data_IF_484816344782
#
_entry.id   IF_484816344782
#
_cell.length_a   1.000
_cell.length_b   1.000
_cell.length_c   1.000
_cell.angle_alpha   90.00
_cell.angle_beta   90.00
_cell.angle_gamma   90.00
#
_symmetry.space_group_name_H-M   'P 1'
#
loop_
_entity.id
_entity.type
_entity.pdbx_description
1 polymer ?
#
# COMPACT_ATOMS: atom_id res chain seq x y z
N UNK A 1 1.30 21.40 7.22
CA UNK A 1 1.55 20.93 5.99
C UNK A 1 0.60 22.26 5.05
N UNK A 2 1.62 23.10 4.58
CA UNK A 2 0.83 24.10 3.27
C UNK A 2 -0.25 23.29 2.44
N UNK A 3 -1.63 23.70 3.09
CA UNK A 3 -2.73 23.65 2.11
C UNK A 3 -2.97 24.03 0.68
N UNK A 4 -2.06 23.25 -0.18
CA UNK A 4 -2.02 23.32 -1.23
C UNK A 4 -3.25 23.83 -2.30
N UNK A 5 -3.96 25.36 -1.90
CA UNK A 5 -5.22 25.10 -2.64
C UNK A 5 -5.31 25.44 -4.00
N UNK A 6 -4.27 25.45 -4.91
CA UNK A 6 -4.11 25.87 -6.13
C UNK A 6 -3.40 24.73 -6.97
N UNK A 7 -4.00 24.34 -7.96
CA UNK A 7 -3.64 23.46 -9.12
C UNK A 7 -2.20 23.52 -9.92
N UNK A 8 -1.00 23.00 -9.50
CA UNK A 8 0.24 23.32 -10.34
C UNK A 8 0.28 23.44 -11.22
N UNK A 9 -0.83 22.49 -12.50
CA UNK A 9 -0.75 22.40 -13.65
C UNK A 9 -1.11 23.72 -14.82
N UNK A 10 -2.13 23.76 -14.37
CA UNK A 10 -3.56 24.89 -14.43
C UNK A 10 -3.85 26.23 -13.51
N UNK A 11 -3.34 26.38 -12.51
CA UNK A 11 -3.53 27.70 -11.48
C UNK A 11 -4.42 27.61 -11.10
N UNK A 12 -5.55 26.70 -11.39
CA UNK A 12 -6.92 26.80 -10.84
C UNK A 12 -7.06 26.03 -9.35
N UNK A 13 -8.73 27.16 -8.96
CA UNK A 13 -8.27 26.12 -7.54
C UNK A 13 -9.12 24.35 -7.43
N UNK A 14 -8.06 23.77 -6.41
CA UNK A 14 -8.88 22.44 -6.25
C UNK A 14 -9.97 22.33 -5.64
N UNK A 15 -10.85 21.20 -5.91
CA UNK A 15 -12.25 20.86 -5.65
C UNK A 15 -11.93 20.40 -3.66
N UNK A 16 -13.01 20.51 -3.11
CA UNK A 16 -12.83 19.96 -2.14
C UNK A 16 -12.40 18.07 -1.89
N UNK A 17 -12.45 18.02 -0.81
CA UNK A 17 -11.83 16.78 -0.51
C UNK A 17 -12.71 15.76 -0.60
N UNK A 18 -12.31 14.49 -1.52
CA UNK A 18 -13.28 13.59 -1.44
C UNK A 18 -12.59 11.91 -1.51
N UNK A 19 -13.85 11.16 -0.72
CA UNK A 19 -12.76 9.89 -0.57
C UNK A 19 -13.38 8.76 -1.71
N UNK A 20 -12.19 7.83 -1.44
CA UNK A 20 -12.80 7.13 -2.46
C UNK A 20 -12.99 5.74 -1.79
N UNK A 21 -13.56 4.36 -2.37
CA UNK A 21 -14.16 3.31 -1.98
C UNK A 21 -13.12 2.77 -1.18
N UNK A 22 -11.73 3.00 -1.37
CA UNK A 22 -10.83 2.77 0.02
C UNK A 22 -10.11 3.78 1.07
N UNK A 23 -11.20 4.14 1.07
CA UNK A 23 -10.38 5.32 2.38
C UNK A 23 -9.72 6.33 1.71
N UNK A 24 -9.27 6.55 0.86
CA UNK A 24 -8.20 7.52 0.66
C UNK A 24 -8.83 8.94 0.16
N UNK A 25 -8.39 9.94 0.69
CA UNK A 25 -8.72 11.36 0.21
C UNK A 25 -7.96 11.90 -0.80
N UNK A 26 -8.63 12.49 -1.50
CA UNK A 26 -7.85 13.35 -2.96
C UNK A 26 -8.34 14.56 -2.74
N UNK A 27 -8.19 15.76 -3.63
CA UNK A 27 -8.61 16.58 -3.99
C UNK A 27 -8.27 16.64 -5.84
N UNK A 28 -9.35 17.27 -6.31
CA UNK A 28 -9.00 17.42 -8.13
C UNK A 28 -8.72 18.58 -8.05
N UNK A 29 -8.27 18.74 -9.23
CA UNK A 29 -8.26 20.62 -10.15
C UNK A 29 -9.94 20.55 -10.32
N UNK A 30 -10.44 21.84 -10.36
CA UNK A 30 -11.60 22.33 -10.65
C UNK A 30 -12.10 22.40 -11.97
N UNK A 31 -10.95 22.51 -12.77
CA UNK A 31 -11.18 22.59 -14.23
C UNK A 31 -10.91 20.79 -15.21
N UNK A 32 -11.01 20.10 -13.94
CA UNK A 32 -10.78 18.43 -14.10
C UNK A 32 -12.39 17.37 -13.71
N UNK A 33 -12.83 17.17 -14.48
CA UNK A 33 -13.96 16.03 -14.21
C UNK A 33 -13.73 14.38 -14.69
N UNK A 34 -14.09 13.60 -13.34
CA UNK A 34 -13.56 12.23 -13.75
C UNK A 34 -14.47 12.13 -14.19
N UNK A 35 -14.98 11.27 -15.40
CA UNK A 35 -15.79 10.62 -16.07
C UNK A 35 -15.73 8.86 -15.47
N UNK A 36 -17.04 8.15 -14.94
CA UNK A 36 -17.11 6.97 -14.65
C UNK A 36 -17.24 6.15 -15.42
N UNK A 37 -17.81 6.41 -16.55
CA UNK A 37 -18.07 5.58 -17.71
C UNK A 37 -17.36 5.62 -18.71
N UNK A 38 -16.27 6.48 -19.07
CA UNK A 38 -15.00 6.43 -20.19
C UNK A 38 -13.72 5.69 -19.27
N UNK A 39 -13.78 6.17 -17.79
CA UNK A 39 -12.68 5.65 -16.72
C UNK A 39 -11.86 7.08 -17.32
N UNK A 40 -11.93 8.21 -17.52
CA UNK A 40 -11.20 8.99 -18.01
C UNK A 40 -11.45 10.36 -17.27
N UNK A 41 -10.01 11.53 -17.83
CA UNK A 41 -10.54 12.65 -16.72
C UNK A 41 -10.19 13.59 -17.70
N UNK A 42 -11.98 14.19 -17.74
CA UNK A 42 -12.18 15.57 -18.88
C UNK A 42 -11.34 17.29 -17.94
N UNK A 43 -10.68 17.27 -19.56
CA UNK A 43 -10.20 18.81 -18.64
C UNK A 43 -8.66 18.82 -17.75
N UNK A 44 -8.41 19.35 -16.74
CA UNK A 44 -7.24 19.06 -15.85
C UNK A 44 -7.04 17.66 -14.95
N UNK A 45 -5.71 16.60 -15.43
CA UNK A 45 -6.03 15.57 -14.78
C UNK A 45 -5.12 15.45 -13.64
N UNK A 46 -4.82 16.67 -12.73
CA UNK A 46 -4.26 17.19 -11.44
C UNK A 46 -5.18 16.26 -10.32
N UNK A 47 -4.65 15.67 -9.72
CA UNK A 47 -5.04 15.23 -8.52
C UNK A 47 -3.94 15.31 -7.18
N UNK A 48 -4.41 15.82 -5.98
CA UNK A 48 -3.81 16.06 -5.14
C UNK A 48 -4.03 15.06 -4.19
N UNK A 49 -3.14 14.04 -3.83
CA UNK A 49 -3.54 12.80 -2.70
C UNK A 49 -3.12 13.59 -1.14
N UNK A 50 -4.24 13.46 -0.26
CA UNK A 50 -4.23 13.94 0.77
C UNK A 50 -3.09 12.71 1.68
N UNK A 51 -2.56 13.40 2.80
CA UNK A 51 -1.57 12.44 3.30
C UNK A 51 -2.50 11.76 4.12
N UNK A 52 -2.51 9.97 4.99
CA UNK A 52 -3.27 9.74 5.47
C UNK A 52 -2.62 9.90 6.65
N UNK A 53 -3.19 10.17 7.68
CA UNK A 53 -2.55 10.53 9.56
C UNK A 53 -2.38 9.24 9.83
N UNK A 54 -0.71 9.07 10.71
CA UNK A 54 -0.14 7.82 10.84
C UNK A 54 -0.90 7.41 11.80
N UNK A 55 -1.72 6.03 12.58
CA UNK A 55 -2.26 5.78 14.08
C UNK A 55 -1.63 5.51 14.90
N UNK A 56 -1.32 5.90 16.21
CA UNK A 56 0.08 5.15 17.18
C UNK A 56 -1.14 3.77 17.37
N UNK A 57 0.57 2.85 17.45
CA UNK A 57 0.18 1.69 18.21
C UNK A 57 0.27 1.82 19.62
N UNK A 58 -0.04 0.34 20.18
CA UNK A 58 0.50 0.64 21.59
C UNK A 58 1.74 -0.48 21.85
N UNK A 59 2.35 -0.72 20.60
CA UNK A 59 3.49 -1.63 20.53
C UNK A 59 4.69 -0.63 20.62
N UNK A 60 5.71 -0.87 21.97
CA UNK A 60 6.79 -0.09 21.70
C UNK A 60 8.19 -0.78 20.81
N UNK A 61 8.93 0.14 20.08
CA UNK A 61 9.95 -0.05 19.37
C UNK A 61 10.99 -0.69 19.83
N UNK A 62 11.45 -1.87 19.77
CA UNK A 62 12.39 -2.35 19.73
C UNK A 62 14.04 -2.18 20.15
N UNK A 63 14.05 -1.14 19.30
CA UNK A 63 15.47 -0.18 19.51
C UNK A 63 15.42 1.03 20.78
N UNK A 64 14.40 1.72 20.66
CA UNK A 64 14.24 2.64 21.74
C UNK A 64 13.32 3.31 22.58
N UNK A 65 12.49 2.01 22.58
CA UNK A 65 10.84 1.94 23.47
C UNK A 65 10.09 2.72 23.30
N UNK A 66 10.31 3.84 22.43
CA UNK A 66 9.54 5.02 22.11
C UNK A 66 8.10 4.15 21.31
N UNK A 67 6.81 4.56 20.71
CA UNK A 67 5.83 4.19 20.28
C UNK A 67 5.73 4.02 18.84
N UNK A 68 5.05 2.90 18.33
CA UNK A 68 5.34 2.45 17.36
C UNK A 68 4.34 3.16 16.75
N UNK A 69 4.15 3.66 15.05
CA UNK A 69 2.89 4.25 14.61
C UNK A 69 2.79 3.36 13.52
N UNK A 70 1.44 3.14 12.99
CA UNK A 70 0.64 2.07 11.85
C UNK A 70 1.01 3.38 10.79
N UNK A 71 1.71 3.60 9.71
CA UNK A 71 1.83 4.48 8.69
C UNK A 71 1.58 3.84 7.06
N UNK A 72 0.69 4.76 6.49
CA UNK A 72 0.24 3.58 4.73
C UNK A 72 1.21 4.72 4.11
N UNK A 73 1.99 4.18 3.35
CA UNK A 73 1.98 5.19 1.98
C UNK A 73 1.27 5.52 1.01
N UNK A 74 1.78 6.12 0.39
CA UNK A 74 0.68 7.18 -1.04
C UNK A 74 0.53 5.94 -1.37
N UNK A 75 0.84 4.45 -1.49
CA UNK A 75 0.63 3.62 -2.60
C UNK A 75 -0.18 2.56 -1.70
N UNK A 76 -0.93 2.57 -0.52
CA UNK A 76 -1.24 2.33 0.04
C UNK A 76 -0.66 0.99 1.17
N UNK A 77 0.17 0.85 0.79
CA UNK A 77 1.21 -0.67 1.39
C UNK A 77 1.14 0.30 3.42
N UNK A 78 1.15 -0.46 4.34
CA UNK A 78 0.68 -0.44 5.88
C UNK A 78 2.54 -1.05 6.33
N UNK A 79 2.93 0.14 7.23
CA UNK A 79 4.30 -0.47 7.96
C UNK A 79 4.25 0.50 9.16
N UNK A 80 4.39 -0.47 10.01
CA UNK A 80 5.27 -0.24 11.27
C UNK A 80 6.42 0.98 11.28
N UNK A 81 6.44 1.79 11.91
CA UNK A 81 7.77 2.87 11.93
C UNK A 81 7.90 3.30 13.42
N UNK A 82 8.77 3.21 13.88
CA UNK A 82 8.80 4.26 15.32
C UNK A 82 8.62 5.26 15.09
N UNK A 83 8.23 6.30 16.41
CA UNK A 83 7.21 7.28 16.16
C UNK A 83 8.33 8.48 15.96
N UNK A 84 9.80 8.20 16.24
CA UNK A 84 10.47 9.04 16.43
C UNK A 84 11.39 9.45 15.01
N UNK A 85 10.95 8.56 13.95
CA UNK A 85 11.63 8.39 12.63
C UNK A 85 10.82 9.26 11.85
N UNK A 86 11.41 10.63 11.72
CA UNK A 86 10.91 11.69 10.93
C UNK A 86 11.67 11.58 9.15
N UNK A 87 11.22 11.41 8.67
CA UNK A 87 11.63 11.73 7.10
C UNK A 87 11.51 13.06 6.72
N UNK A 88 12.89 13.65 6.17
CA UNK A 88 12.61 15.06 5.32
C UNK A 88 13.07 15.06 4.44
N UNK A 89 11.70 15.47 3.72
CA UNK A 89 11.32 15.69 1.91
C UNK A 89 12.75 16.58 1.16
N UNK A 90 13.03 17.49 1.87
CA UNK A 90 13.61 18.30 1.19
C UNK A 90 15.41 17.83 1.25
N UNK A 91 15.78 17.35 1.86
CA UNK A 91 17.15 16.72 2.20
C UNK A 91 17.15 15.01 1.46
N UNK A 92 15.53 14.80 1.65
CA UNK A 92 14.97 13.37 1.23
C UNK A 92 16.23 12.10 2.47
N UNK A 93 16.36 12.64 3.44
CA UNK A 93 17.15 12.01 4.81
C UNK A 93 16.37 11.70 5.69
N UNK A 94 15.96 10.59 6.04
CA UNK A 94 15.60 9.78 7.21
C UNK A 94 16.31 10.25 8.99
N UNK A 95 15.67 11.21 10.03
CA UNK A 95 16.13 11.29 11.01
C UNK A 95 15.54 10.38 12.42
N UNK A 96 16.40 10.19 13.33
CA UNK A 96 15.87 9.58 14.41
C UNK A 96 15.80 8.10 14.50
N UNK A 97 15.14 7.05 15.12
CA UNK A 97 15.28 5.90 14.80
C UNK A 97 14.81 5.33 13.92
N UNK A 98 15.63 4.56 13.23
CA UNK A 98 15.64 4.11 11.56
C UNK A 98 14.22 2.40 11.66
N UNK A 99 13.84 2.38 12.98
CA UNK A 99 12.87 1.17 13.63
C UNK A 99 11.78 1.40 12.08
N UNK A 100 11.85 0.43 10.84
CA UNK A 100 10.40 0.39 9.98
C UNK A 100 10.69 -1.23 9.56
N UNK A 101 9.06 -1.44 9.95
CA UNK A 101 8.80 -3.51 9.40
C UNK A 101 7.88 -2.95 8.78
N UNK A 102 7.87 -4.08 7.67
CA UNK A 102 6.57 -3.46 6.42
C UNK A 102 5.21 -4.83 7.05
N UNK A 103 4.35 -4.66 7.37
CA UNK A 103 3.30 -5.51 6.77
C UNK A 103 2.83 -5.81 5.74
N UNK A 104 3.55 -7.32 5.53
CA UNK A 104 3.48 -8.36 4.21
C UNK A 104 1.93 -9.18 4.77
N UNK A 105 1.95 -10.12 3.72
CA UNK A 105 1.05 -10.85 3.55
C UNK A 105 1.89 -12.16 4.75
N UNK A 106 0.64 -12.81 5.40
CA UNK A 106 1.33 -13.86 6.04
C UNK A 106 0.81 -14.99 5.18
N UNK A 107 1.60 -16.14 5.32
CA UNK A 107 1.50 -17.28 4.98
C UNK A 107 1.36 -18.55 6.59
N UNK A 108 0.71 -19.62 5.51
CA UNK A 108 0.00 -20.17 6.71
C UNK A 108 0.44 -21.95 5.99
N UNK A 109 0.94 -22.94 6.86
CA UNK A 109 0.96 -24.25 5.93
C UNK A 109 -0.37 -24.88 6.09
N UNK A 110 -0.17 -26.22 5.17
CA UNK A 110 -1.28 -26.40 4.77
C UNK A 110 -0.76 -28.08 4.62
N UNK A 111 -1.76 -28.80 4.85
CA UNK A 111 -1.08 -30.37 4.25
C UNK A 111 -1.57 -30.44 2.61
N UNK A 112 -2.52 -29.87 2.50
CA UNK A 112 -2.47 -29.97 0.76
C UNK A 112 -1.12 -30.02 -0.34
N UNK A 113 -0.94 -31.48 -0.99
CA UNK A 113 -0.01 -31.31 -2.32
C UNK A 113 -0.66 -30.83 -3.54
N UNK A 114 0.18 -29.91 -3.90
CA UNK A 114 0.49 -28.85 -5.50
C UNK A 114 0.34 -29.71 -6.87
N UNK A 115 -1.13 -29.98 -7.37
CA UNK A 115 -1.45 -30.47 -7.99
C UNK A 115 -0.11 -30.67 -9.65
N UNK A 116 0.34 -29.70 -9.40
CA UNK A 116 1.55 -29.85 -10.26
C UNK A 116 3.36 -29.97 -10.48
N UNK A 117 3.03 -29.87 -9.18
CA UNK A 117 5.06 -30.32 -8.33
C UNK A 117 4.87 -31.20 -7.03
N UNK A 118 3.29 -31.71 -6.92
CA UNK A 118 3.77 -32.58 -5.29
C UNK A 118 4.06 -32.16 -4.19
N UNK A 119 4.41 -30.54 -4.15
CA UNK A 119 5.37 -29.82 -3.34
C UNK A 119 4.00 -29.84 -2.31
N UNK A 120 3.95 -28.88 -0.68
CA UNK A 120 2.93 -28.48 0.11
C UNK A 120 2.48 -27.24 -0.49
N UNK A 121 1.00 -27.13 -0.53
CA UNK A 121 0.72 -25.87 -0.75
C UNK A 121 0.30 -25.02 0.68
N UNK A 122 0.74 -23.83 0.23
CA UNK A 122 0.28 -22.64 1.38
C UNK A 122 -0.76 -21.56 1.16
N UNK A 123 -1.59 -21.32 2.43
CA UNK A 123 -2.12 -19.76 2.44
C UNK A 123 -1.45 -18.79 2.42
N UNK A 124 -1.37 -18.39 1.69
CA UNK A 124 -1.51 -16.87 1.49
C UNK A 124 -2.37 -15.79 1.93
N UNK A 125 -2.38 -14.66 3.02
CA UNK A 125 -3.20 -14.09 2.96
C UNK A 125 -2.46 -12.59 2.80
N UNK A 126 -2.77 -11.73 1.64
CA UNK A 126 -2.39 -10.80 1.38
C UNK A 126 -2.72 -9.80 2.33
N UNK A 127 -1.99 -8.76 2.18
CA UNK A 127 -2.26 -7.01 3.37
C UNK A 127 -3.22 -6.62 3.16
N UNK A 128 -4.36 -6.85 1.72
CA UNK A 128 -5.67 -6.59 2.08
C UNK A 128 -6.71 -7.68 2.66
N UNK A 129 -6.28 -8.63 3.03
CA UNK A 129 -7.29 -9.80 3.68
C UNK A 129 -7.34 -10.30 2.29
N UNK A 130 -7.31 -10.64 1.06
CA UNK A 130 -7.24 -11.41 0.09
C UNK A 130 -6.56 -12.73 0.73
N UNK A 131 -7.28 -13.89 0.25
CA UNK A 131 -6.27 -15.45 0.84
C UNK A 131 -6.19 -15.80 -1.01
N UNK A 132 -5.11 -16.59 -0.72
CA UNK A 132 -4.72 -17.58 -2.19
C UNK A 132 -3.75 -18.73 -1.60
N UNK A 133 -4.48 -19.86 -2.08
CA UNK A 133 -3.09 -21.34 -1.99
C UNK A 133 -2.58 -21.02 -3.00
N UNK A 134 -1.02 -21.24 -2.86
CA UNK A 134 0.04 -21.40 -3.81
C UNK A 134 1.09 -22.19 -3.20
N UNK A 135 2.01 -22.48 -4.76
CA UNK A 135 2.69 -23.88 -4.08
C UNK A 135 3.54 -22.96 -3.16
N UNK A 136 4.75 -23.89 -2.29
CA UNK A 136 5.28 -22.91 -0.91
C UNK A 136 6.39 -22.59 -2.26
N UNK A 137 6.88 -23.57 -3.59
CA UNK A 137 8.28 -23.18 -4.37
C UNK A 137 7.98 -21.50 -5.06
N UNK A 138 6.35 -21.94 -5.06
CA UNK A 138 6.13 -19.92 -6.10
C UNK A 138 6.78 -18.67 -5.32
N UNK A 139 8.15 -18.72 -6.39
CA UNK A 139 8.25 -17.07 -6.15
C UNK A 139 8.58 -16.49 -7.07
N UNK A 140 8.98 -15.03 -6.78
CA UNK A 140 9.08 -13.88 -7.77
C UNK A 140 10.40 -13.69 -7.63
N UNK A 141 11.36 -13.57 -8.68
CA UNK A 141 12.63 -12.73 -8.93
C UNK A 141 12.55 -11.44 -9.47
N UNK A 142 13.27 -10.60 -8.46
CA UNK A 142 13.02 -9.15 -8.68
C UNK A 142 13.83 -8.25 -9.87
N UNK A 143 14.78 -9.19 -9.94
CA UNK A 143 15.65 -9.01 -11.15
C UNK A 143 15.33 -9.21 -12.41
N UNK A 144 14.91 -10.58 -12.58
CA UNK A 144 14.40 -10.48 -14.36
C UNK A 144 12.95 -10.45 -14.16
N UNK A 145 12.15 -10.42 -13.25
CA UNK A 145 10.88 -9.78 -13.05
C UNK A 145 10.16 -11.15 -13.97
N UNK A 146 10.40 -12.31 -13.28
CA UNK A 146 9.69 -13.41 -13.71
C UNK A 146 9.17 -14.59 -12.29
N UNK A 147 8.46 -15.31 -12.48
CA UNK A 147 8.00 -16.16 -11.98
C UNK A 147 8.87 -17.46 -11.62
N UNK A 148 9.56 -17.69 -10.62
CA UNK A 148 10.39 -18.66 -10.09
C UNK A 148 9.47 -19.60 -9.30
N UNK A 149 9.85 -21.47 -10.00
CA UNK A 149 9.04 -22.40 -9.17
C UNK A 149 7.71 -22.66 -9.98
N UNK A 150 6.86 -23.25 -8.88
CA UNK A 150 5.57 -23.64 -9.30
C UNK A 150 4.82 -22.33 -9.30
N UNK A 151 4.20 -22.26 -10.59
CA UNK A 151 3.24 -20.85 -10.78
C UNK A 151 1.83 -21.35 -10.25
N UNK A 152 1.34 -22.30 -9.44
CA UNK A 152 -0.04 -22.90 -9.16
C UNK A 152 -0.08 -21.77 -8.04
N UNK A 153 -1.03 -21.25 -8.28
CA UNK A 153 -2.01 -20.04 -7.32
C UNK A 153 -3.70 -20.28 -7.38
N UNK A 154 -4.34 -20.59 -6.49
CA UNK A 154 -5.68 -20.50 -6.41
C UNK A 154 -6.30 -19.48 -5.41
N UNK A 155 -7.08 -18.60 -5.77
CA UNK A 155 -8.02 -18.18 -4.79
C UNK A 155 -8.95 -18.29 -4.09
N UNK A 156 -8.62 -18.70 -3.10
CA UNK A 156 -10.08 -19.00 -1.67
C UNK A 156 -11.11 -17.83 -1.72
N UNK A 157 -10.66 -16.66 -1.90
CA UNK A 157 -11.93 -15.38 -1.82
C UNK A 157 -12.20 -15.25 -3.23
N UNK A 158 -12.87 -15.88 -4.02
CA UNK A 158 -13.45 -15.33 -5.46
C UNK A 158 -14.79 -14.45 -5.38
N UNK A 159 -15.38 -14.19 -4.12
CA UNK A 159 -16.42 -14.28 -3.25
C UNK A 159 -16.93 -13.11 -2.76
N UNK A 160 -17.87 -11.89 -3.26
CA UNK A 160 -18.28 -11.03 -2.52
C UNK A 160 -17.05 -9.61 -2.75
#
# INVERSE_FOLDING_TARGET
MPETTICPKCNSPLSEATETPNGRKLQRCSKGSWNAETRQTEGCDYVLWLAVEPETLDEKCPKCDAPLVLQVTRFGKKMKKCSTNTWDPTTKTASGCDFVEWINGTTEETDEKCPECDEPLVIFTTAKGKRMKKCSTAGWDRETRQATGCTHIEWLNASK
#
